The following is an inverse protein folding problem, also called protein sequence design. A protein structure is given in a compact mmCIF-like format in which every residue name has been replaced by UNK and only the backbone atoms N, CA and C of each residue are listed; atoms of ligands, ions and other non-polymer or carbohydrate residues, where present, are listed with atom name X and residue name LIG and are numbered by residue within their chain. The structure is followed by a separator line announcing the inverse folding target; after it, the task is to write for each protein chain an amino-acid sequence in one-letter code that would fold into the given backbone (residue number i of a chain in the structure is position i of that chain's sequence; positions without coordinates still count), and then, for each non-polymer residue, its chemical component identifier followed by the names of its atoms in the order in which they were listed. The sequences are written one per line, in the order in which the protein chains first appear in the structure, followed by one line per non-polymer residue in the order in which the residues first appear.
data_IF_569755216619
#
_entry.id   IF_569755216619
#
_cell.length_a   1.000
_cell.length_b   1.000
_cell.length_c   1.000
_cell.angle_alpha   90.00
_cell.angle_beta   90.00
_cell.angle_gamma   90.00
#
_symmetry.space_group_name_H-M   'P 1'
#
loop_
_entity.id
_entity.type
_entity.pdbx_description
1 polymer ?
#
# COMPACT_ATOMS: atom_id res chain seq x y z
N UNK A 1 11.81 18.31 6.84
CA UNK A 1 12.92 19.55 7.39
C UNK A 1 14.11 18.15 7.85
N UNK A 2 15.64 18.73 8.28
CA UNK A 2 16.38 18.21 8.86
C UNK A 2 15.99 18.76 10.31
N UNK A 3 15.67 19.98 10.23
CA UNK A 3 15.76 20.99 11.46
C UNK A 3 14.10 20.99 11.64
N UNK A 4 13.81 21.71 13.15
CA UNK A 4 12.25 21.86 13.26
C UNK A 4 12.13 23.40 12.77
N UNK A 5 13.62 24.52 13.08
CA UNK A 5 13.20 25.57 12.06
C UNK A 5 13.38 25.75 10.88
N UNK A 6 13.96 25.07 9.76
CA UNK A 6 13.61 24.78 8.76
C UNK A 6 12.30 24.58 7.96
N UNK A 7 12.12 23.36 8.99
CA UNK A 7 10.23 23.00 8.81
C UNK A 7 9.45 24.36 8.69
N UNK A 8 9.50 25.14 10.20
CA UNK A 8 8.79 26.52 10.57
C UNK A 8 8.93 27.35 9.21
N UNK A 9 10.15 27.45 8.99
CA UNK A 9 10.63 28.66 7.98
C UNK A 9 9.66 28.19 6.56
N UNK A 10 10.10 27.13 5.72
CA UNK A 10 9.21 26.06 5.00
C UNK A 10 7.49 26.78 4.92
N UNK A 11 7.20 26.22 6.20
CA UNK A 11 5.36 26.25 6.51
C UNK A 11 5.26 28.01 6.33
N UNK A 12 5.65 28.58 7.02
CA UNK A 12 5.58 30.14 6.91
C UNK A 12 5.57 30.49 4.89
N UNK A 13 6.42 30.28 4.57
CA UNK A 13 6.70 30.33 3.25
C UNK A 13 5.53 29.64 2.70
N UNK A 14 4.90 28.97 2.43
CA UNK A 14 3.49 28.28 2.14
C UNK A 14 2.40 28.69 2.36
N UNK A 15 2.08 29.19 3.80
CA UNK A 15 1.32 30.03 4.19
C UNK A 15 1.29 31.23 3.31
N UNK A 16 2.15 32.08 3.73
CA UNK A 16 2.43 33.96 3.08
C UNK A 16 1.84 33.21 1.58
N UNK A 17 2.38 32.37 0.52
CA UNK A 17 1.53 31.92 -0.84
C UNK A 17 0.26 31.60 -0.85
N UNK A 18 -0.11 31.04 0.15
CA UNK A 18 -1.43 30.47 0.19
C UNK A 18 -2.58 31.83 0.56
N UNK A 19 -1.96 32.47 1.06
CA UNK A 19 -2.82 33.74 1.60
C UNK A 19 -2.35 35.04 0.51
N UNK A 20 -1.17 35.08 -0.24
CA UNK A 20 -1.08 35.86 -1.68
C UNK A 20 -1.88 35.35 -2.71
N UNK A 21 -2.34 34.20 -2.74
CA UNK A 21 -3.16 33.76 -3.89
C UNK A 21 -4.66 33.79 -3.02
N UNK A 22 -4.87 34.34 -1.98
CA UNK A 22 -6.62 34.16 -1.56
C UNK A 22 -7.07 33.07 -1.12
N UNK A 23 -6.31 31.99 -0.48
CA UNK A 23 -6.80 31.04 -0.07
C UNK A 23 -6.86 30.78 1.10
N UNK A 24 -8.05 30.24 1.85
CA UNK A 24 -7.79 30.41 3.28
C UNK A 24 -7.77 28.88 3.61
N UNK A 25 -7.42 28.47 5.10
CA UNK A 25 -6.88 27.30 5.59
C UNK A 25 -8.25 27.03 6.55
N UNK A 26 -8.79 25.87 7.00
CA UNK A 26 -9.55 25.57 7.79
C UNK A 26 -8.34 24.83 9.08
N UNK A 27 -8.23 26.24 9.95
CA UNK A 27 -7.70 25.62 11.49
C UNK A 27 -7.71 24.17 12.03
N UNK A 28 -8.80 24.12 11.81
CA UNK A 28 -9.23 22.67 12.88
C UNK A 28 -8.60 21.24 11.90
N UNK A 29 -8.41 21.49 10.77
CA UNK A 29 -7.54 20.15 9.84
C UNK A 29 -5.69 20.70 9.52
N UNK A 30 -5.41 21.53 10.21
CA UNK A 30 -4.10 22.00 10.28
C UNK A 30 -3.59 21.28 11.20
N UNK A 31 -2.46 20.58 10.47
CA UNK A 31 -1.50 19.98 11.82
C UNK A 31 -0.24 20.38 11.60
N UNK A 32 0.40 21.01 12.66
CA UNK A 32 1.45 21.05 12.12
C UNK A 32 3.34 20.72 13.00
N UNK A 33 3.89 20.15 12.61
CA UNK A 33 5.43 20.00 13.44
C UNK A 33 4.74 18.80 14.11
N UNK A 34 4.17 17.57 13.84
CA UNK A 34 3.76 16.41 14.48
C UNK A 34 4.95 15.62 13.70
N UNK A 35 5.00 14.26 14.66
CA UNK A 35 5.94 13.60 14.76
C UNK A 35 5.27 11.96 13.49
N UNK A 36 3.96 12.57 13.29
CA UNK A 36 3.43 11.24 12.85
C UNK A 36 2.19 12.34 12.42
N UNK A 37 1.38 11.77 10.80
CA UNK A 37 0.57 12.30 10.12
C UNK A 37 -0.52 11.52 9.53
N UNK A 38 -1.58 11.93 9.27
CA UNK A 38 -2.42 11.05 8.67
C UNK A 38 -2.66 11.74 7.20
N UNK A 39 -2.13 11.62 5.49
CA UNK A 39 -2.32 12.24 4.34
C UNK A 39 -2.80 11.29 3.56
N UNK A 40 -4.33 11.43 2.69
CA UNK A 40 -3.83 11.11 1.71
C UNK A 40 -4.85 9.22 2.02
N UNK A 41 -4.66 9.16 3.44
CA UNK A 41 -5.64 7.63 3.57
C UNK A 41 -4.20 6.90 4.13
N UNK A 42 -2.53 7.45 3.99
CA UNK A 42 -1.91 6.68 4.92
C UNK A 42 -0.89 7.66 6.29
N UNK A 43 -0.42 6.81 6.93
CA UNK A 43 0.43 7.54 8.04
C UNK A 43 1.38 7.57 7.67
N UNK A 44 2.25 8.58 8.04
CA UNK A 44 3.48 8.95 7.59
C UNK A 44 4.23 9.72 8.80
N UNK A 45 5.47 8.94 8.88
CA UNK A 45 6.38 9.29 10.37
C UNK A 45 7.62 9.01 9.67
N UNK A 46 8.64 8.81 10.93
CA UNK A 46 10.25 8.76 10.65
C UNK A 46 10.75 7.82 9.88
N UNK A 47 9.81 6.69 10.49
CA UNK A 47 9.88 5.23 10.14
C UNK A 47 9.63 4.82 8.78
N UNK A 48 8.51 5.70 7.79
CA UNK A 48 8.13 5.81 6.22
C UNK A 48 6.92 5.97 6.26
N UNK A 49 5.88 5.47 5.30
CA UNK A 49 4.70 5.29 4.61
C UNK A 49 4.24 4.03 5.52
N UNK A 50 2.79 4.09 6.21
CA UNK A 50 2.40 3.04 6.85
C UNK A 50 0.68 3.09 6.11
N UNK A 51 0.32 1.95 6.41
CA UNK A 51 -1.22 1.94 5.90
C UNK A 51 -1.76 2.47 6.87
N UNK A 52 -3.23 3.30 7.03
CA UNK A 52 -3.50 3.37 8.43
C UNK A 52 -4.55 2.25 9.22
N UNK A 53 -4.09 2.44 10.27
CA UNK A 53 -5.23 1.00 11.20
C UNK A 53 -6.52 1.19 10.92
N UNK A 54 -7.07 1.83 10.48
CA UNK A 54 -8.27 1.96 10.25
C UNK A 54 -8.58 1.37 8.60
N UNK A 55 -8.07 1.44 7.82
CA UNK A 55 -7.64 0.92 6.35
C UNK A 55 -7.36 -0.76 6.82
N UNK A 56 -6.22 -0.86 7.19
CA UNK A 56 -5.93 -2.23 8.04
C UNK A 56 -7.15 -3.07 8.38
N UNK A 57 -8.11 -2.50 9.37
CA UNK A 57 -9.01 -2.88 10.22
C UNK A 57 -10.14 -3.47 9.16
N UNK A 58 -10.35 -2.27 8.31
CA UNK A 58 -11.62 -2.58 7.39
C UNK A 58 -11.16 -3.73 6.63
N UNK A 59 -10.55 -4.44 6.12
CA UNK A 59 -9.58 -5.32 5.22
C UNK A 59 -10.39 -6.49 6.67
N UNK A 60 -9.38 -6.54 7.17
CA UNK A 60 -9.42 -7.84 8.83
C UNK A 60 -11.15 -8.23 8.88
N UNK A 61 -12.25 -7.38 9.19
CA UNK A 61 -13.21 -7.10 9.90
C UNK A 61 -13.93 -7.53 8.48
N UNK A 62 -13.44 -7.17 6.96
CA UNK A 62 -14.73 -7.66 5.99
C UNK A 62 -14.88 -8.96 5.92
N UNK A 63 -16.60 -9.71 5.49
CA UNK A 63 -16.69 -10.75 5.41
C UNK A 63 -16.38 -11.03 3.92
N UNK A 64 -16.41 -12.95 4.32
CA UNK A 64 -16.25 -13.44 3.58
C UNK A 64 -17.54 -12.77 1.94
N UNK A 65 -17.04 -12.44 0.81
CA UNK A 65 -17.73 -11.83 -0.55
C UNK A 65 -18.62 -13.52 -1.12
N UNK A 66 -20.25 -12.65 -1.29
CA UNK A 66 -21.03 -13.45 -1.33
C UNK A 66 -21.27 -14.09 -2.84
N UNK A 67 -21.04 -12.64 -3.52
CA UNK A 67 -20.88 -12.52 -4.94
C UNK A 67 -20.03 -11.76 -5.77
N UNK A 68 -20.11 -11.16 -7.01
CA UNK A 68 -18.55 -11.14 -7.94
C UNK A 68 -18.71 -9.45 -7.57
N UNK A 69 -19.82 -8.62 -7.25
CA UNK A 69 -19.54 -7.55 -7.12
C UNK A 69 -19.35 -7.04 -5.30
N UNK A 70 -19.11 -7.99 -4.42
CA UNK A 70 -18.64 -8.12 -3.10
C UNK A 70 -17.19 -8.57 -3.77
N UNK A 71 -16.98 -9.52 -4.14
CA UNK A 71 -15.37 -9.62 -4.42
C UNK A 71 -15.05 -8.77 -5.16
N UNK A 72 -15.66 -7.84 -6.13
CA UNK A 72 -14.54 -6.97 -6.77
C UNK A 72 -14.46 -5.67 -5.48
N UNK A 73 -14.80 -5.43 -4.90
CA UNK A 73 -15.00 -4.26 -4.58
C UNK A 73 -13.92 -4.86 -2.95
N UNK A 74 -13.54 -5.92 -2.20
CA UNK A 74 -12.91 -6.51 -1.59
C UNK A 74 -11.61 -6.35 -2.46
N UNK A 75 -11.54 -7.27 -3.53
CA UNK A 75 -10.53 -6.91 -4.27
C UNK A 75 -9.69 -5.54 -4.37
N UNK A 76 -10.37 -4.62 -5.32
CA UNK A 76 -10.24 -3.56 -5.23
C UNK A 76 -9.86 -2.64 -4.10
N UNK A 77 -10.43 -2.47 -2.86
CA UNK A 77 -9.65 -2.39 -1.53
C UNK A 77 -8.41 -2.68 -1.16
N UNK A 78 -8.43 -4.04 -1.31
CA UNK A 78 -6.90 -4.92 -0.59
C UNK A 78 -5.64 -4.42 -2.06
N UNK A 79 -6.16 -4.21 -3.48
CA UNK A 79 -5.05 -3.42 -4.55
C UNK A 79 -4.99 -2.10 -3.99
N UNK A 80 -5.55 -1.12 -3.33
CA UNK A 80 -5.21 -0.02 -2.93
C UNK A 80 -4.07 -0.03 -1.99
N UNK A 81 -4.00 -1.48 -0.81
CA UNK A 81 -2.45 -1.32 -0.27
C UNK A 81 -1.52 -2.49 -0.95
N UNK A 82 -1.90 -2.79 -2.43
CA UNK A 82 -0.53 -3.78 -2.90
C UNK A 82 0.72 -3.34 -2.67
N UNK A 83 0.72 -1.73 -2.70
CA UNK A 83 2.38 -1.72 -2.75
C UNK A 83 2.55 -2.14 -1.11
N UNK A 84 2.24 -2.45 -0.14
CA UNK A 84 2.57 -2.88 0.86
C UNK A 84 2.42 -4.52 1.08
N UNK A 85 1.81 -5.42 0.30
CA UNK A 85 1.87 -6.56 0.43
C UNK A 85 2.71 -7.35 -0.69
N UNK A 86 3.67 -8.14 -0.07
CA UNK A 86 4.70 -8.96 -1.22
C UNK A 86 3.66 -10.02 -1.57
N UNK A 87 4.05 -10.38 -2.73
CA UNK A 87 3.05 -11.46 -3.08
C UNK A 87 2.17 -11.80 -3.90
N UNK A 88 1.52 -10.58 -3.94
CA UNK A 88 -0.31 -10.20 -3.89
C UNK A 88 -0.84 -10.98 -4.86
N UNK A 89 -0.52 -11.26 -6.10
CA UNK A 89 -0.72 -11.73 -7.34
C UNK A 89 -1.27 -13.13 -7.23
N UNK A 90 -0.33 -14.04 -6.45
CA UNK A 90 -0.17 -15.29 -6.37
C UNK A 90 -1.39 -15.52 -5.39
N UNK A 91 -1.46 -14.98 -4.49
CA UNK A 91 -2.23 -15.09 -3.23
C UNK A 91 -3.33 -14.95 -3.65
N UNK A 92 -3.88 -13.35 -4.22
CA UNK A 92 -5.16 -13.20 -4.61
C UNK A 92 -5.48 -13.92 -6.16
N UNK A 93 -4.65 -15.01 -6.71
CA UNK A 93 -5.30 -15.62 -7.63
C UNK A 93 -6.65 -16.71 -7.98
N UNK A 94 -7.10 -17.62 -6.57
CA UNK A 94 -8.34 -18.23 -6.26
C UNK A 94 -9.22 -17.32 -6.52
N UNK A 95 -9.57 -16.29 -5.85
CA UNK A 95 -9.88 -15.34 -6.35
C UNK A 95 -10.50 -14.71 -7.15
N UNK A 96 -9.38 -14.25 -8.32
CA UNK A 96 -9.37 -13.74 -9.40
C UNK A 96 -10.06 -14.80 -10.78
N UNK A 97 -9.68 -16.02 -10.15
CA UNK A 97 -10.41 -16.85 -11.29
C UNK A 97 -12.68 -16.95 -10.98
N UNK A 98 -12.84 -16.37 -9.61
CA UNK A 98 -14.39 -15.92 -9.26
C UNK A 98 -14.63 -15.18 -10.31
N UNK A 99 -13.43 -14.10 -11.17
CA UNK A 99 -14.11 -12.68 -11.74
C UNK A 99 -14.28 -13.52 -13.08
N UNK A 100 -13.47 -14.11 -13.92
CA UNK A 100 -13.46 -14.80 -15.10
C UNK A 100 -15.09 -15.05 -15.49
N UNK A 101 -15.31 -14.55 -16.69
CA UNK A 101 -16.73 -14.11 -17.23
C UNK A 101 -17.24 -16.19 -17.55
N UNK A 102 -17.18 -16.98 -17.67
CA UNK A 102 -17.14 -18.18 -17.89
C UNK A 102 -17.09 -18.90 -16.27
N UNK A 103 -17.10 -18.38 -15.56
CA UNK A 103 -16.70 -19.10 -13.78
C UNK A 103 -18.09 -18.92 -13.22
N UNK A 104 -18.76 -19.83 -13.27
CA UNK A 104 -19.81 -19.74 -12.13
C UNK A 104 -19.19 -19.87 -10.57
N UNK A 105 -20.09 -18.97 -9.73
CA UNK A 105 -19.98 -18.52 -8.42
C UNK A 105 -19.85 -20.01 -6.95
N UNK A 106 -18.70 -20.19 -6.78
CA UNK A 106 -18.34 -20.93 -6.50
C UNK A 106 -17.20 -20.81 -5.00
N UNK A 107 -17.60 -20.63 -3.86
CA UNK A 107 -16.95 -19.86 -2.73
C UNK A 107 -16.12 -21.49 -2.24
N UNK A 108 -15.29 -22.06 -3.24
CA UNK A 108 -14.48 -23.01 -2.31
C UNK A 108 -13.29 -23.01 -1.21
N UNK A 109 -12.71 -24.49 -0.83
CA UNK A 109 -11.79 -23.62 0.49
C UNK A 109 -10.38 -23.44 -0.52
N UNK A 110 -10.10 -22.99 -2.00
CA UNK A 110 -9.07 -22.04 -2.01
C UNK A 110 -9.35 -20.91 -2.36
N UNK A 111 -10.93 -20.54 -2.38
CA UNK A 111 -10.78 -19.43 -2.18
C UNK A 111 -11.06 -18.58 -0.57
N UNK A 112 -11.52 -19.43 0.27
CA UNK A 112 -11.64 -19.36 2.06
C UNK A 112 -10.02 -19.49 2.20
N UNK A 113 -9.26 -20.15 1.93
CA UNK A 113 -7.82 -19.96 2.22
C UNK A 113 -7.06 -18.36 1.65
N UNK A 114 -7.41 -18.71 0.52
CA UNK A 114 -7.02 -16.97 -0.39
C UNK A 114 -7.49 -15.96 0.24
N UNK A 115 -8.54 -15.59 1.14
CA UNK A 115 -9.54 -14.78 1.56
C UNK A 115 -8.69 -14.22 2.71
N UNK A 116 -8.34 -15.54 3.98
CA UNK A 116 -7.76 -15.56 5.27
C UNK A 116 -6.18 -15.16 5.05
N UNK A 117 -5.78 -15.81 3.89
CA UNK A 117 -4.11 -15.66 3.71
C UNK A 117 -4.20 -13.67 3.16
N UNK A 118 -4.82 -13.36 2.47
CA UNK A 118 -5.18 -12.14 2.47
C UNK A 118 -5.20 -11.33 3.80
N UNK A 119 -5.67 -11.24 4.47
CA UNK A 119 -6.18 -10.62 5.76
C UNK A 119 -4.81 -11.07 6.70
N UNK A 120 -4.33 -11.93 6.29
CA UNK A 120 -2.98 -12.25 7.49
C UNK A 120 -2.00 -11.83 6.85
N UNK A 121 -1.79 -11.76 5.59
CA UNK A 121 -0.71 -10.03 5.04
C UNK A 121 -0.79 -9.15 5.01
N UNK A 122 -1.86 -8.68 5.05
CA UNK A 122 -2.48 -7.29 5.89
C UNK A 122 -2.17 -7.22 7.18
N UNK A 123 -2.38 -8.02 7.88
CA UNK A 123 -1.98 -7.67 9.37
C UNK A 123 -0.81 -7.94 10.20
N UNK A 124 -0.16 -8.30 9.21
CA UNK A 124 1.12 -7.74 9.28
C UNK A 124 1.79 -6.11 9.29
N UNK A 125 0.73 -5.59 8.72
CA UNK A 125 0.99 -3.68 8.57
C UNK A 125 2.72 -3.19 8.69
N UNK A 126 3.32 -3.96 7.13
CA UNK A 126 4.34 -3.33 6.92
C UNK A 126 4.42 -1.91 6.53
N UNK A 127 5.40 -1.37 6.97
CA UNK A 127 5.84 -0.10 6.43
C UNK A 127 6.52 -0.03 5.19
N UNK A 128 6.94 0.94 4.04
CA UNK A 128 7.88 1.74 3.14
C UNK A 128 8.62 2.35 3.61
N UNK A 129 9.53 2.39 3.24
CA UNK A 129 10.82 3.67 3.83
C UNK A 129 10.29 4.80 2.64
N UNK A 130 10.67 5.84 3.29
CA UNK A 130 11.12 6.96 2.45
C UNK A 130 12.49 6.82 1.54
N UNK A 131 12.15 7.06 0.43
CA UNK A 131 12.85 7.35 -0.67
C UNK A 131 14.08 8.60 -0.22
N UNK A 132 15.40 8.00 -0.63
CA UNK A 132 16.37 8.72 0.17
C UNK A 132 17.64 8.80 -1.54
N UNK A 133 17.36 9.67 -2.43
CA UNK A 133 18.56 9.74 -3.15
C UNK A 133 19.67 9.60 -2.84
N UNK A 134 19.89 9.81 -2.09
CA UNK A 134 21.66 9.36 -2.23
C UNK A 134 21.83 7.85 -1.80
N UNK A 135 20.92 6.65 -1.73
CA UNK A 135 21.41 5.80 -1.64
C UNK A 135 21.02 5.23 -3.25
N UNK A 136 21.57 4.22 -3.56
CA UNK A 136 20.89 2.89 -4.72
C UNK A 136 20.06 2.46 -4.77
N UNK A 137 19.23 2.36 -5.42
CA UNK A 137 18.01 1.70 -5.87
C UNK A 137 18.16 0.38 -5.97
N UNK A 138 17.81 -1.01 -5.26
CA UNK A 138 17.15 -2.14 -6.18
C UNK A 138 15.90 -2.73 -6.47
N UNK A 139 16.36 -3.14 -7.21
CA UNK A 139 15.02 -3.81 -8.03
C UNK A 139 15.08 -5.31 -8.04
N UNK A 140 14.58 -6.03 -7.16
CA UNK A 140 14.56 -7.88 -6.64
C UNK A 140 13.42 -8.11 -7.50
N UNK A 141 13.57 -9.35 -8.57
CA UNK A 141 12.27 -9.38 -9.19
C UNK A 141 12.34 -11.04 -9.15
N UNK A 142 11.52 -11.49 -8.70
CA UNK A 142 11.04 -13.28 -9.14
C UNK A 142 10.24 -13.51 -10.01
N UNK A 143 10.02 -14.23 -10.52
CA UNK A 143 9.20 -15.11 -11.67
C UNK A 143 8.67 -16.71 -11.47
N UNK A 144 7.74 -17.00 -11.65
CA UNK A 144 7.07 -18.25 -11.71
C UNK A 144 6.37 -18.71 -12.80
N UNK A 145 6.41 -19.88 -13.13
CA UNK A 145 5.30 -20.32 -14.31
C UNK A 145 3.68 -19.65 -14.36
N UNK A 146 3.32 -18.82 -12.92
CA UNK A 146 1.96 -18.28 -12.79
C UNK A 146 1.50 -16.74 -12.76
N UNK A 147 2.83 -16.41 -12.20
CA UNK A 147 3.15 -14.57 -11.88
C UNK A 147 4.71 -14.22 -11.58
N UNK A 148 4.45 -12.98 -11.57
CA UNK A 148 5.93 -12.00 -10.98
C UNK A 148 5.24 -11.87 -9.78
N UNK A 149 6.73 -11.18 -9.00
CA UNK A 149 6.83 -11.05 -7.90
C UNK A 149 7.89 -9.61 -7.85
N UNK A 150 7.83 -8.35 -7.34
CA UNK A 150 9.39 -7.38 -7.35
C UNK A 150 8.91 -6.91 -6.17
N UNK A 151 10.24 -6.21 -5.53
CA UNK A 151 10.43 -5.33 -4.84
C UNK A 151 10.96 -4.11 -5.03
N UNK A 152 10.56 -2.94 -4.79
CA UNK A 152 11.79 -1.90 -5.17
C UNK A 152 12.73 -1.86 -3.56
N UNK A 153 13.91 -1.71 -3.56
CA UNK A 153 14.78 -1.37 -1.82
C UNK A 153 15.18 -0.07 -2.01
N UNK A 154 15.88 0.09 -0.56
CA UNK A 154 16.83 0.85 -0.98
C UNK A 154 17.94 0.34 0.29
N UNK A 155 19.13 0.06 -0.08
CA UNK A 155 20.30 -0.56 1.10
C UNK A 155 20.77 0.21 1.62
N UNK A 156 20.48 0.43 3.28
CA UNK A 156 20.98 1.23 3.69
C UNK A 156 22.72 1.38 4.79
N UNK A 157 23.24 2.17 4.65
CA UNK A 157 24.94 2.05 5.70
C UNK A 157 24.98 0.67 6.25
N UNK A 158 23.64 0.55 7.02
CA UNK A 158 23.50 -0.35 8.55
C UNK A 158 23.63 -1.85 7.53
N UNK A 159 23.48 -1.95 6.21
CA UNK A 159 23.34 -3.39 5.25
C UNK A 159 22.12 -3.50 5.31
N UNK A 160 20.78 -2.95 6.23
CA UNK A 160 19.75 -3.26 6.11
C UNK A 160 19.06 -2.86 4.13
N UNK A 161 18.30 -3.68 3.37
CA UNK A 161 17.22 -3.72 2.24
C UNK A 161 15.79 -3.01 3.47
N UNK A 162 15.29 -1.77 2.75
CA UNK A 162 14.36 -1.27 2.94
C UNK A 162 13.37 -1.08 2.05
N UNK A 163 12.16 -1.42 2.02
CA UNK A 163 11.46 -1.62 0.79
C UNK A 163 10.46 -0.09 0.47
N UNK A 164 10.56 0.04 -0.22
CA UNK A 164 10.14 1.53 -1.04
C UNK A 164 8.46 1.10 -1.54
N UNK A 165 8.24 -0.11 -2.42
CA UNK A 165 6.81 -0.68 -2.90
C UNK A 165 7.22 -2.44 -3.24
N UNK A 166 6.08 -2.72 -3.03
CA UNK A 166 5.78 -4.36 -3.73
C UNK A 166 4.82 -4.06 -4.98
N UNK A 167 5.28 -4.78 -5.94
CA UNK A 167 4.81 -5.18 -6.77
C UNK A 167 4.48 -6.57 -6.83
N UNK A 168 3.56 -6.85 -7.54
CA UNK A 168 2.87 -7.88 -8.02
C UNK A 168 1.83 -8.41 -9.01
N UNK A 169 2.27 -9.15 -9.97
CA UNK A 169 1.23 -9.64 -11.64
C UNK A 169 0.91 -10.65 -11.59
N UNK A 170 0.37 -11.56 -12.31
CA UNK A 170 -0.28 -12.52 -12.93
C UNK A 170 0.26 -12.92 -14.27
N UNK A 171 0.51 -13.82 -14.58
CA UNK A 171 1.01 -13.67 -16.31
C UNK A 171 -0.24 -13.61 -16.79
N UNK A 172 0.01 -13.04 -18.09
CA UNK A 172 -1.06 -13.50 -18.79
C UNK A 172 -1.17 -14.96 -19.94
N UNK A 173 -2.25 -15.28 -20.35
CA UNK A 173 -2.19 -16.35 -21.31
C UNK A 173 -1.17 -16.63 -22.17
N UNK A 174 -0.62 -15.38 -23.09
CA UNK A 174 0.46 -15.72 -23.27
C UNK A 174 1.98 -15.52 -22.96
N UNK A 175 2.19 -15.42 -21.71
CA UNK A 175 2.80 -15.19 -21.16
C UNK A 175 3.91 -16.23 -20.15
N UNK A 176 2.39 -17.35 -20.20
CA UNK A 176 2.03 -18.87 -19.47
C UNK A 176 3.12 -19.74 -20.47
#
# INVERSE_FOLDING_TARGET
AQTYDELRRRTMLVLDRLKSAGLTLSTKKCEFGKESIEYLGFRIDEQGLHSTDAKVKAILDAPAPTNVKELQSFLGFVNYLARFLPSLASTLSPLYNLLKKETKWLWDINCEKSFLRVKDVVSANRSLAHYNPSLPIRLTVDGSERGLGAIISQRYPNGEDKPLAFASRSLTKAEQ
#
